data_IF_340750104253
#
_entry.id   IF_340750104253
#
_cell.length_a   1.000
_cell.length_b   1.000
_cell.length_c   1.000
_cell.angle_alpha   90.00
_cell.angle_beta   90.00
_cell.angle_gamma   90.00
#
_symmetry.space_group_name_H-M   'P 1'
#
loop_
_entity.id
_entity.type
_entity.pdbx_description
1 polymer ?
#
# COMPACT_ATOMS: atom_id res chain seq x y z
N UNK A 1 22.38 -0.70 54.21
CA UNK A 1 21.26 -1.79 53.02
C UNK A 1 19.77 -0.76 53.42
N UNK A 2 19.10 -0.25 52.78
CA UNK A 2 17.71 -0.06 52.64
C UNK A 2 17.28 1.85 53.07
N UNK A 3 17.75 2.18 51.95
CA UNK A 3 16.97 3.67 51.82
C UNK A 3 16.61 4.02 50.78
N UNK A 4 16.76 3.08 49.52
CA UNK A 4 16.40 3.46 47.82
C UNK A 4 15.29 2.87 47.61
N UNK A 5 14.45 1.99 48.18
CA UNK A 5 13.05 1.18 47.62
C UNK A 5 12.25 2.41 47.70
N UNK A 6 12.02 3.50 48.84
CA UNK A 6 11.04 4.05 49.02
C UNK A 6 10.51 5.44 48.72
N UNK A 7 11.64 5.87 47.35
CA UNK A 7 11.51 6.98 46.82
C UNK A 7 11.11 6.53 45.14
N UNK A 8 11.78 4.95 45.25
CA UNK A 8 11.39 4.54 43.61
C UNK A 8 10.18 4.43 43.58
N UNK A 9 9.57 3.54 44.80
CA UNK A 9 8.17 3.49 44.74
C UNK A 9 6.60 4.31 44.56
N UNK A 10 7.11 5.65 45.33
CA UNK A 10 6.28 6.88 45.46
C UNK A 10 6.96 7.28 43.80
N UNK A 11 7.27 7.45 43.52
CA UNK A 11 7.70 7.83 41.83
C UNK A 11 6.96 7.05 40.84
N UNK A 12 6.95 5.51 40.81
CA UNK A 12 6.00 4.72 39.97
C UNK A 12 5.01 5.01 40.19
N UNK A 13 4.03 5.35 41.58
CA UNK A 13 2.27 5.57 41.28
C UNK A 13 2.60 7.22 41.30
N UNK A 14 3.10 8.28 41.61
CA UNK A 14 3.03 9.48 40.47
C UNK A 14 2.95 9.34 39.48
N UNK A 15 4.09 8.79 38.28
CA UNK A 15 4.18 8.45 36.94
C UNK A 15 2.90 7.91 36.11
N UNK A 16 2.21 7.03 36.99
CA UNK A 16 0.74 6.01 36.60
C UNK A 16 -0.07 7.25 36.63
N UNK A 17 -0.37 7.97 37.82
CA UNK A 17 -1.34 9.32 37.97
C UNK A 17 -1.02 10.22 36.60
N UNK A 18 0.40 10.65 36.18
CA UNK A 18 0.83 11.48 34.96
C UNK A 18 0.02 10.84 33.67
N UNK A 19 0.63 9.60 33.13
CA UNK A 19 0.04 8.81 32.16
C UNK A 19 -1.58 9.30 32.01
N UNK A 20 -2.32 8.95 33.14
CA UNK A 20 -3.76 9.53 33.20
C UNK A 20 -4.26 10.73 33.07
N UNK A 21 -3.25 11.76 32.86
CA UNK A 21 -3.70 13.14 32.84
C UNK A 21 -3.34 13.60 31.59
N UNK A 22 -2.20 12.93 30.78
CA UNK A 22 -1.55 13.52 29.80
C UNK A 22 -2.94 13.10 28.63
N UNK A 23 -3.33 13.89 28.16
CA UNK A 23 -4.49 13.93 26.64
C UNK A 23 -3.82 14.84 25.87
N UNK A 24 -2.74 14.14 25.39
CA UNK A 24 -1.88 14.26 24.07
C UNK A 24 -1.09 13.25 23.21
N UNK A 25 -1.91 13.33 21.84
CA UNK A 25 -1.87 12.30 20.73
C UNK A 25 -0.48 12.10 20.06
N UNK A 26 0.41 13.54 20.69
CA UNK A 26 1.69 12.92 19.86
C UNK A 26 2.82 12.17 20.91
N UNK A 27 3.65 11.05 20.65
CA UNK A 27 4.48 10.18 21.33
C UNK A 27 5.42 11.30 22.19
N UNK A 28 6.00 12.10 21.33
CA UNK A 28 7.06 13.16 21.16
C UNK A 28 6.84 14.71 22.33
N UNK A 29 5.63 14.81 22.33
CA UNK A 29 5.29 15.79 23.29
C UNK A 29 4.93 15.38 24.34
N UNK A 30 4.84 14.25 25.14
CA UNK A 30 4.20 13.09 26.10
C UNK A 30 5.95 12.84 26.28
N UNK A 31 6.45 12.39 25.84
CA UNK A 31 8.11 12.04 26.62
C UNK A 31 8.78 13.56 26.79
N UNK A 32 8.77 14.38 26.17
CA UNK A 32 9.32 15.82 26.59
C UNK A 32 8.97 16.53 27.89
N UNK A 33 7.47 16.47 27.65
CA UNK A 33 6.84 16.28 29.34
C UNK A 33 7.26 16.06 30.59
N UNK A 34 7.27 14.52 30.41
CA UNK A 34 7.92 13.27 30.96
C UNK A 34 9.29 13.90 31.81
N UNK A 35 10.30 14.07 30.57
CA UNK A 35 11.98 14.74 30.69
C UNK A 35 11.87 16.26 31.56
N UNK A 36 10.78 17.37 31.27
CA UNK A 36 10.88 17.82 31.85
C UNK A 36 10.56 18.06 33.03
N UNK A 37 9.64 17.18 33.79
CA UNK A 37 9.00 16.57 34.96
C UNK A 37 10.22 15.91 36.06
N UNK A 38 10.41 15.26 35.62
CA UNK A 38 11.58 14.23 35.69
C UNK A 38 13.26 15.42 36.43
N UNK A 39 13.54 16.20 35.46
CA UNK A 39 14.46 17.15 35.59
C UNK A 39 14.25 17.85 36.49
N UNK A 40 12.85 18.62 36.64
CA UNK A 40 12.19 19.73 37.66
C UNK A 40 12.39 19.00 38.92
N UNK A 41 12.63 18.14 39.28
CA UNK A 41 12.64 17.71 40.58
C UNK A 41 13.69 17.65 41.09
N UNK A 42 14.87 17.33 40.70
CA UNK A 42 16.49 17.59 40.59
C UNK A 42 16.80 19.21 41.46
N UNK A 43 16.52 18.97 42.69
CA UNK A 43 17.35 19.60 43.65
C UNK A 43 18.63 20.21 43.13
N UNK A 44 18.30 21.44 42.28
CA UNK A 44 19.60 22.43 41.49
C UNK A 44 20.49 23.31 42.85
N UNK A 45 20.01 23.38 43.72
CA UNK A 45 20.80 24.18 44.35
C UNK A 45 21.76 24.01 44.79
N UNK A 46 23.32 22.74 44.53
CA UNK A 46 24.20 23.19 44.51
C UNK A 46 25.36 22.60 43.48
N UNK A 47 24.59 23.39 42.19
CA UNK A 47 25.13 24.24 41.18
C UNK A 47 24.89 25.26 40.75
N UNK A 48 26.09 26.56 40.71
CA UNK A 48 25.89 27.55 40.59
C UNK A 48 25.47 27.41 39.28
N UNK A 49 24.21 27.83 38.41
CA UNK A 49 23.41 27.81 37.67
C UNK A 49 23.79 28.85 36.66
N UNK A 50 24.20 28.68 35.21
CA UNK A 50 23.89 29.70 34.74
C UNK A 50 22.53 29.86 33.75
N UNK A 51 21.86 31.14 34.07
CA UNK A 51 20.74 32.33 34.02
C UNK A 51 20.07 31.48 33.06
N UNK A 52 19.23 30.59 32.95
CA UNK A 52 18.21 30.46 31.76
C UNK A 52 17.22 31.16 31.98
N UNK A 53 17.18 32.39 30.76
CA UNK A 53 16.35 33.52 30.60
C UNK A 53 15.24 32.85 29.50
N UNK A 54 14.26 32.31 29.67
CA UNK A 54 13.00 32.06 28.59
C UNK A 54 13.03 33.02 27.61
N UNK A 55 12.91 32.58 26.45
CA UNK A 55 12.03 33.22 25.10
C UNK A 55 11.70 32.29 24.49
N UNK A 56 10.38 32.67 24.69
CA UNK A 56 8.84 31.56 23.39
C UNK A 56 9.36 32.52 22.35
N UNK A 57 9.75 32.16 20.77
CA UNK A 57 9.25 32.80 19.90
C UNK A 57 9.16 30.81 19.30
N UNK A 58 7.95 31.18 18.72
CA UNK A 58 7.18 30.19 17.96
C UNK A 58 7.99 29.44 17.24
N UNK A 59 7.17 28.08 17.20
CA UNK A 59 7.76 27.25 16.37
C UNK A 59 9.05 26.38 16.19
N UNK A 60 9.94 26.74 16.77
CA UNK A 60 11.22 25.34 17.08
C UNK A 60 11.56 25.79 18.32
N UNK A 61 11.62 24.44 18.85
CA UNK A 61 12.39 24.22 20.18
C UNK A 61 14.10 23.95 19.85
N UNK A 62 15.26 25.01 20.02
CA UNK A 62 15.89 24.48 19.99
C UNK A 62 17.09 24.11 21.43
N UNK A 63 17.37 23.14 21.76
CA UNK A 63 18.46 22.77 22.79
C UNK A 63 19.69 23.64 22.71
N UNK A 64 19.81 24.56 23.54
CA UNK A 64 20.79 25.25 23.78
C UNK A 64 21.46 24.64 24.51
N UNK A 65 22.95 23.94 23.95
CA UNK A 65 24.19 23.42 24.94
C UNK A 65 24.95 24.47 24.92
N UNK A 66 25.72 24.69 26.30
CA UNK A 66 26.40 26.03 25.98
C UNK A 66 27.50 25.25 26.05
N UNK A 67 28.42 26.08 24.78
CA UNK A 67 29.91 25.69 24.10
C UNK A 67 30.58 25.74 25.52
N UNK A 68 30.99 24.67 26.37
CA UNK A 68 32.14 25.01 26.62
C UNK A 68 31.96 24.04 28.32
N UNK A 69 30.50 23.81 28.63
CA UNK A 69 30.03 23.03 30.19
C UNK A 69 30.86 21.21 29.92
N UNK A 70 31.64 20.76 30.76
CA UNK A 70 31.59 19.31 31.12
C UNK A 70 30.77 18.73 31.86
N UNK A 71 29.57 17.74 31.38
CA UNK A 71 28.67 17.30 32.22
C UNK A 71 29.46 16.85 33.52
N UNK A 72 28.80 17.25 34.68
CA UNK A 72 29.75 16.45 36.04
C UNK A 72 29.36 14.87 35.82
N UNK A 73 29.87 14.08 36.44
CA UNK A 73 30.55 12.42 35.80
C UNK A 73 28.85 11.46 36.54
N UNK A 74 28.46 12.30 37.80
CA UNK A 74 27.13 12.07 37.73
C UNK A 74 25.73 11.72 37.36
N UNK A 75 25.69 13.11 36.35
CA UNK A 75 24.87 13.40 35.48
C UNK A 75 24.89 12.55 34.04
N UNK A 76 26.07 12.70 33.44
CA UNK A 76 26.66 11.58 32.62
C UNK A 76 26.19 10.00 32.85
N UNK A 77 26.06 9.23 34.05
CA UNK A 77 25.55 8.25 34.24
C UNK A 77 23.79 8.53 34.14
N UNK A 78 23.10 9.42 34.77
CA UNK A 78 21.57 9.37 34.79
C UNK A 78 21.41 9.65 33.08
N UNK A 79 21.96 10.63 32.38
CA UNK A 79 21.73 10.61 30.96
C UNK A 79 21.79 9.55 30.21
N UNK A 80 22.81 8.60 30.25
CA UNK A 80 22.92 7.17 29.72
C UNK A 80 21.83 6.49 30.24
N UNK A 81 21.63 6.32 31.44
CA UNK A 81 20.72 5.36 31.92
C UNK A 81 19.28 5.80 31.76
N UNK A 82 19.02 6.84 31.33
CA UNK A 82 18.05 7.64 30.09
C UNK A 82 17.64 7.58 29.21
N UNK A 83 18.86 7.09 28.37
CA UNK A 83 19.14 6.73 26.61
C UNK A 83 18.78 5.07 26.82
N UNK A 84 19.51 4.72 27.94
CA UNK A 84 19.38 3.16 27.87
C UNK A 84 17.89 2.85 28.22
N UNK A 85 17.13 3.05 28.89
CA UNK A 85 15.70 3.30 29.46
C UNK A 85 15.23 3.43 28.00
N UNK A 86 15.37 4.23 27.52
CA UNK A 86 15.04 4.79 26.19
C UNK A 86 14.88 3.80 25.33
N UNK A 87 15.92 2.86 25.20
CA UNK A 87 16.19 1.58 23.95
C UNK A 87 15.14 0.62 24.42
N UNK A 88 15.23 0.29 25.84
CA UNK A 88 14.34 -0.76 26.70
C UNK A 88 12.79 -0.22 26.57
N UNK A 89 12.38 0.81 26.85
CA UNK A 89 11.12 1.26 26.81
C UNK A 89 10.51 1.62 25.44
N UNK A 90 11.41 1.70 24.39
CA UNK A 90 11.48 1.76 22.78
C UNK A 90 11.19 0.50 22.43
N UNK A 91 12.16 -0.74 22.63
CA UNK A 91 12.10 -2.54 22.58
C UNK A 91 10.60 -2.76 23.10
N UNK A 92 10.19 -2.21 24.33
CA UNK A 92 8.97 -2.56 25.29
C UNK A 92 7.51 -1.72 24.71
N UNK A 93 7.69 -0.94 24.13
CA UNK A 93 6.24 0.24 23.98
C UNK A 93 6.49 0.73 22.90
N UNK A 94 7.38 0.08 21.42
CA UNK A 94 7.14 0.26 20.43
C UNK A 94 6.29 -0.91 20.16
N UNK A 95 5.06 -0.40 19.51
CA UNK A 95 4.17 -1.15 18.75
C UNK A 95 5.45 -2.30 17.69
N UNK A 96 5.61 -3.07 17.30
CA UNK A 96 6.18 -4.19 16.55
C UNK A 96 5.73 -2.84 15.17
N UNK A 97 6.59 -2.82 14.36
CA UNK A 97 6.63 -1.91 13.43
C UNK A 97 5.20 -1.02 13.12
N UNK A 98 5.17 0.26 13.27
CA UNK A 98 4.24 1.41 12.71
C UNK A 98 4.91 2.46 12.69
N UNK A 99 5.38 2.99 12.14
CA UNK A 99 5.60 4.37 11.45
C UNK A 99 6.42 4.48 10.87
N UNK A 100 5.92 5.18 9.61
CA UNK A 100 5.68 5.20 7.93
C UNK A 100 5.62 3.70 7.25
N UNK A 101 4.43 3.51 6.92
CA UNK A 101 4.57 2.49 6.09
C UNK A 101 4.65 3.35 4.60
N UNK A 102 5.62 3.65 4.21
CA UNK A 102 5.97 3.87 3.18
C UNK A 102 5.66 3.13 1.91
N UNK A 103 4.98 3.16 0.99
CA UNK A 103 4.52 2.31 -0.02
C UNK A 103 6.09 2.25 -1.00
N UNK A 104 6.37 1.31 -1.44
CA UNK A 104 7.85 0.95 -2.65
C UNK A 104 6.78 0.20 -3.31
N UNK A 105 5.78 0.19 -3.91
CA UNK A 105 5.53 -0.60 -5.18
C UNK A 105 4.48 -0.52 -5.11
N UNK A 106 3.65 -0.39 -6.65
CA UNK A 106 2.75 -0.47 -6.76
C UNK A 106 2.11 -1.71 -7.93
N UNK A 107 1.84 -2.36 -7.93
CA UNK A 107 1.21 -3.59 -9.05
C UNK A 107 -0.12 -3.28 -9.50
N UNK A 108 -0.42 -3.07 -10.59
CA UNK A 108 -1.79 -3.21 -11.50
C UNK A 108 -2.29 -4.19 -12.32
N UNK A 109 -3.48 -4.70 -11.92
CA UNK A 109 -3.85 -5.85 -13.19
C UNK A 109 -3.83 -5.01 -14.12
N UNK A 110 -4.29 -5.78 -15.45
CA UNK A 110 -4.44 -5.22 -16.84
C UNK A 110 -5.77 -4.87 -17.46
N UNK A 111 -6.71 -6.16 -17.70
CA UNK A 111 -8.18 -5.87 -17.67
C UNK A 111 -9.36 -5.14 -17.13
N UNK A 112 -9.41 -4.35 -17.27
CA UNK A 112 -10.75 -3.05 -16.50
C UNK A 112 -9.80 -2.07 -15.38
N UNK A 113 -8.81 -2.26 -15.22
CA UNK A 113 -7.89 -1.59 -14.12
C UNK A 113 -6.90 -0.86 -15.50
N UNK A 114 -5.75 -1.24 -15.31
CA UNK A 114 -5.11 -0.04 -16.39
C UNK A 114 -5.38 0.30 -17.40
N UNK A 115 -6.44 -1.31 -18.33
CA UNK A 115 -7.02 -0.78 -19.89
C UNK A 115 -7.91 -1.18 -19.60
N UNK A 116 -9.25 -0.64 -20.12
CA UNK A 116 -10.57 -0.87 -20.63
C UNK A 116 -10.77 -1.73 -21.68
N UNK A 117 -11.06 -2.84 -21.41
CA UNK A 117 -10.75 -3.93 -22.55
C UNK A 117 -12.27 -4.35 -22.68
N UNK A 118 -13.22 -3.55 -21.96
CA UNK A 118 -14.66 -4.43 -22.40
C UNK A 118 -15.08 -3.92 -23.60
N UNK A 119 -14.64 -3.04 -24.46
CA UNK A 119 -15.16 -2.55 -25.68
C UNK A 119 -14.66 -3.77 -26.88
N UNK A 120 -13.38 -3.97 -26.79
CA UNK A 120 -12.73 -4.36 -27.30
C UNK A 120 -13.54 -6.35 -27.00
N UNK A 121 -13.14 -6.25 -26.01
CA UNK A 121 -14.05 -8.02 -25.97
C UNK A 121 -15.60 -8.48 -26.20
N UNK A 122 -16.06 -6.79 -26.07
CA UNK A 122 -17.36 -7.45 -26.01
C UNK A 122 -17.64 -7.90 -27.64
N UNK A 123 -17.03 -6.92 -29.00
CA UNK A 123 -16.84 -6.80 -29.80
C UNK A 123 -16.35 -8.30 -30.45
N UNK A 124 -14.85 -8.88 -29.95
CA UNK A 124 -14.63 -10.14 -30.44
C UNK A 124 -15.30 -11.55 -29.55
N UNK A 125 -15.96 -11.06 -28.68
CA UNK A 125 -17.12 -12.10 -28.25
C UNK A 125 -18.12 -12.51 -29.26
N UNK A 126 -18.79 -11.35 -29.74
CA UNK A 126 -19.60 -11.07 -30.57
C UNK A 126 -19.66 -11.83 -31.85
N UNK A 127 -18.29 -11.29 -32.21
CA UNK A 127 -17.53 -12.17 -33.34
C UNK A 127 -17.65 -13.46 -33.25
N UNK A 128 -17.57 -13.79 -32.37
CA UNK A 128 -17.11 -15.34 -31.94
C UNK A 128 -18.80 -15.93 -32.01
N UNK A 129 -19.71 -15.21 -31.21
CA UNK A 129 -21.26 -15.72 -30.97
C UNK A 129 -21.59 -15.66 -32.40
N UNK A 130 -21.45 -14.75 -33.46
CA UNK A 130 -21.42 -14.77 -34.94
C UNK A 130 -21.28 -16.23 -35.38
N UNK A 131 -20.02 -15.95 -35.50
CA UNK A 131 -19.24 -17.66 -36.19
C UNK A 131 -20.00 -18.78 -35.99
N UNK A 132 -20.15 -18.89 -34.64
CA UNK A 132 -20.39 -20.24 -33.98
C UNK A 132 -21.80 -20.62 -33.66
N UNK A 133 -22.99 -19.27 -34.56
CA UNK A 133 -24.39 -19.14 -34.16
C UNK A 133 -24.64 -19.50 -32.55
N UNK A 134 -24.31 -18.53 -31.82
CA UNK A 134 -24.43 -18.38 -30.34
C UNK A 134 -24.95 -17.00 -30.32
N UNK A 135 -25.74 -17.22 -29.31
CA UNK A 135 -26.48 -15.72 -29.07
C UNK A 135 -25.70 -14.59 -28.66
N UNK A 136 -26.05 -13.69 -29.30
CA UNK A 136 -24.89 -12.33 -28.68
C UNK A 136 -24.91 -11.87 -26.75
N UNK A 137 -23.66 -11.74 -26.77
CA UNK A 137 -23.38 -11.25 -25.58
C UNK A 137 -23.62 -9.65 -25.04
N UNK A 138 -24.57 -9.57 -24.00
CA UNK A 138 -24.52 -7.75 -23.66
C UNK A 138 -23.09 -7.43 -22.81
N UNK A 139 -22.75 -5.81 -22.85
CA UNK A 139 -21.95 -5.31 -22.15
C UNK A 139 -22.07 -5.78 -20.59
N UNK A 140 -22.99 -5.78 -19.59
CA UNK A 140 -23.29 -6.18 -18.92
C UNK A 140 -22.95 -7.53 -18.02
N UNK A 141 -23.41 -8.65 -19.26
CA UNK A 141 -23.12 -9.75 -18.65
C UNK A 141 -21.40 -10.38 -19.08
N UNK A 142 -20.69 -9.63 -19.90
CA UNK A 142 -19.09 -9.54 -20.47
C UNK A 142 -18.50 -9.26 -18.83
N UNK A 143 -18.92 -7.85 -18.43
CA UNK A 143 -18.40 -7.60 -17.05
C UNK A 143 -18.41 -8.61 -16.31
N UNK A 144 -19.45 -8.88 -15.64
CA UNK A 144 -19.39 -10.17 -14.41
C UNK A 144 -18.74 -11.72 -14.18
N UNK A 145 -18.18 -12.02 -15.99
CA UNK A 145 -17.52 -12.38 -16.10
C UNK A 145 -15.39 -12.20 -16.60
N UNK A 146 -15.41 -11.05 -16.33
CA UNK A 146 -14.07 -10.43 -16.57
C UNK A 146 -13.35 -11.23 -15.50
N UNK A 147 -11.93 -11.50 -15.71
CA UNK A 147 -10.96 -12.39 -14.83
C UNK A 147 -11.20 -13.62 -14.66
N UNK A 148 -12.31 -13.99 -15.22
CA UNK A 148 -12.40 -15.90 -15.31
C UNK A 148 -11.61 -16.11 -16.03
N UNK A 149 -11.21 -17.63 -15.76
CA UNK A 149 -10.52 -18.36 -16.87
C UNK A 149 -10.81 -18.52 -18.20
N UNK A 150 -10.22 -18.90 -19.32
CA UNK A 150 -10.74 -19.28 -20.54
C UNK A 150 -11.90 -19.93 -20.55
N UNK A 151 -11.95 -21.04 -19.92
CA UNK A 151 -12.81 -22.26 -19.53
C UNK A 151 -14.67 -22.21 -19.47
N UNK A 152 -14.18 -21.25 -18.37
CA UNK A 152 -15.58 -20.42 -17.60
C UNK A 152 -15.89 -19.09 -18.04
N UNK A 153 -14.85 -18.46 -18.96
CA UNK A 153 -15.39 -17.07 -19.30
C UNK A 153 -16.61 -17.62 -20.83
N UNK A 154 -16.35 -18.60 -21.36
CA UNK A 154 -16.60 -19.23 -22.30
C UNK A 154 -17.83 -19.91 -22.40
N UNK A 155 -18.28 -20.80 -21.02
CA UNK A 155 -18.96 -21.06 -20.64
C UNK A 155 -20.13 -20.09 -20.58
N UNK A 156 -19.98 -19.30 -19.53
CA UNK A 156 -20.59 -18.07 -19.02
C UNK A 156 -21.25 -16.81 -20.03
N UNK A 157 -21.02 -16.91 -21.25
CA UNK A 157 -21.03 -15.97 -22.40
C UNK A 157 -21.56 -16.53 -23.30
N UNK A 158 -21.40 -17.47 -23.95
CA UNK A 158 -21.70 -18.41 -25.20
C UNK A 158 -22.27 -19.90 -24.75
N UNK A 159 -22.33 -19.97 -23.31
CA UNK A 159 -23.14 -21.40 -22.97
C UNK A 159 -22.38 -22.65 -22.95
N UNK A 160 -21.17 -22.60 -23.47
CA UNK A 160 -20.13 -23.92 -23.51
C UNK A 160 -18.73 -23.90 -23.17
N UNK A 161 -18.31 -24.59 -23.38
CA UNK A 161 -16.82 -24.31 -23.90
C UNK A 161 -16.13 -25.24 -24.90
N UNK A 162 -15.15 -24.61 -26.02
CA UNK A 162 -14.99 -25.84 -27.39
C UNK A 162 -13.30 -24.44 -27.30
N UNK A 163 -12.63 -25.32 -27.63
CA UNK A 163 -11.21 -25.11 -28.61
C UNK A 163 -11.02 -24.00 -29.00
N UNK A 164 -11.93 -24.43 -30.26
CA UNK A 164 -12.27 -23.74 -31.63
C UNK A 164 -12.63 -22.35 -31.23
N UNK A 165 -13.35 -21.92 -29.42
CA UNK A 165 -13.49 -20.49 -29.19
C UNK A 165 -11.78 -20.12 -28.77
N UNK A 166 -11.42 -20.43 -28.45
CA UNK A 166 -10.07 -20.04 -28.47
C UNK A 166 -9.01 -19.69 -29.80
N UNK A 167 -9.13 -20.57 -30.68
CA UNK A 167 -8.25 -20.96 -31.90
C UNK A 167 -8.80 -19.80 -32.63
N UNK A 168 -10.05 -19.70 -32.85
CA UNK A 168 -11.17 -18.09 -33.66
C UNK A 168 -10.33 -17.29 -33.07
N UNK A 169 -10.60 -17.09 -31.47
CA UNK A 169 -10.00 -15.32 -30.94
C UNK A 169 -8.39 -15.28 -31.14
N UNK A 170 -7.83 -16.14 -31.12
CA UNK A 170 -6.60 -16.05 -31.59
C UNK A 170 -5.72 -15.51 -32.75
N UNK A 171 -6.79 -16.18 -34.11
CA UNK A 171 -6.48 -16.07 -35.17
C UNK A 171 -7.19 -14.95 -35.91
N UNK A 172 -8.31 -14.33 -35.42
CA UNK A 172 -9.60 -13.08 -36.24
C UNK A 172 -9.78 -12.33 -35.00
N UNK A 173 -9.85 -12.26 -33.63
CA UNK A 173 -9.39 -11.52 -32.82
C UNK A 173 -8.42 -10.75 -32.47
N UNK A 174 -7.65 -11.86 -31.36
CA UNK A 174 -6.24 -10.87 -31.02
C UNK A 174 -5.30 -10.27 -32.14
N UNK A 175 -5.31 -9.92 -33.30
CA UNK A 175 -4.39 -9.28 -33.79
C UNK A 175 -4.89 -8.32 -33.67
N UNK A 176 -6.32 -7.90 -33.81
CA UNK A 176 -6.71 -6.26 -33.99
C UNK A 176 -7.17 -5.63 -32.47
N UNK A 177 -7.29 -6.17 -31.94
CA UNK A 177 -8.41 -6.43 -30.26
C UNK A 177 -7.30 -4.94 -29.74
N UNK A 178 -6.02 -4.78 -29.05
CA UNK A 178 -5.32 -3.91 -29.20
C UNK A 178 -5.30 -2.38 -29.73
N UNK A 179 -5.65 -2.33 -30.46
CA UNK A 179 -6.21 -1.09 -31.37
C UNK A 179 -7.45 -0.38 -30.96
N UNK A 180 -8.68 -1.51 -30.62
CA UNK A 180 -9.99 -0.89 -29.44
C UNK A 180 -10.05 -0.96 -28.19
N UNK A 181 -8.54 -1.38 -27.51
CA UNK A 181 -8.25 -1.05 -26.14
C UNK A 181 -7.92 0.34 -26.16
N UNK A 182 -8.21 1.22 -24.89
CA UNK A 182 -7.82 2.26 -24.37
C UNK A 182 -7.66 1.71 -22.64
N UNK A 183 -6.54 2.98 -22.24
CA UNK A 183 -6.38 3.35 -21.19
C UNK A 183 -7.94 3.64 -20.32
N UNK A 184 -7.31 2.95 -19.21
CA UNK A 184 -8.76 3.41 -17.96
C UNK A 184 -8.76 4.49 -17.47
N UNK A 185 -9.87 5.02 -17.11
CA UNK A 185 -9.85 6.28 -16.63
C UNK A 185 -9.17 7.02 -15.06
N UNK A 186 -8.16 8.11 -15.49
CA UNK A 186 -7.34 8.26 -14.80
C UNK A 186 -5.55 7.41 -14.95
N UNK A 187 -5.85 6.05 -15.30
CA UNK A 187 -4.62 4.96 -15.38
C UNK A 187 -3.16 6.02 -15.82
N UNK A 188 -3.08 6.49 -16.26
CA UNK A 188 -2.03 7.32 -17.22
C UNK A 188 -1.41 8.41 -16.32
N UNK A 189 -2.17 8.95 -15.48
CA UNK A 189 -1.95 9.98 -14.66
C UNK A 189 -1.51 9.48 -13.31
N UNK A 190 -2.55 8.49 -13.32
CA UNK A 190 -2.20 7.69 -11.73
C UNK A 190 -0.63 7.07 -11.61
N UNK A 191 -0.03 6.37 -12.74
CA UNK A 191 1.17 5.60 -12.94
C UNK A 191 2.48 6.96 -13.19
N UNK A 192 2.46 7.97 -14.07
CA UNK A 192 3.10 8.98 -13.87
C UNK A 192 2.95 9.62 -12.43
N UNK A 193 2.29 10.28 -12.02
CA UNK A 193 2.27 10.37 -10.53
C UNK A 193 3.15 9.91 -9.83
N UNK A 194 2.65 8.66 -8.86
CA UNK A 194 3.15 7.08 -8.57
C UNK A 194 4.80 7.73 -8.88
N UNK A 195 5.67 7.39 -10.15
CA UNK A 195 6.79 7.55 -10.34
C UNK A 195 7.25 8.95 -9.94
N UNK A 196 6.59 9.92 -10.34
CA UNK A 196 7.40 11.25 -9.66
C UNK A 196 7.68 10.98 -8.35
N UNK A 197 6.96 10.54 -7.95
CA UNK A 197 6.76 9.96 -5.69
C UNK A 197 7.86 9.22 -6.01
N UNK A 198 8.39 8.54 -6.96
CA UNK A 198 10.08 7.74 -6.86
C UNK A 198 8.92 6.08 -6.06
N UNK A 199 7.76 6.20 -6.20
CA UNK A 199 7.11 4.68 -6.80
C UNK A 199 7.36 3.69 -7.35
N UNK A 200 7.62 2.26 -7.01
CA UNK A 200 7.95 1.17 -8.10
C UNK A 200 6.63 0.96 -8.74
N UNK A 201 6.19 0.83 -10.36
CA UNK A 201 4.97 0.45 -10.74
C UNK A 201 5.18 -0.85 -11.34
N UNK A 202 4.79 -0.99 -11.69
CA UNK A 202 4.59 -2.62 -12.49
C UNK A 202 3.06 -2.99 -12.63
N UNK A 203 2.98 -3.99 -14.05
CA UNK A 203 1.51 -4.55 -14.13
C UNK A 203 1.61 -6.19 -14.04
N UNK A 204 0.81 -6.77 -13.08
CA UNK A 204 0.66 -8.38 -13.17
C UNK A 204 -0.82 -9.10 -13.32
N UNK A 205 -0.98 -9.52 -14.10
CA UNK A 205 -2.35 -10.12 -14.50
C UNK A 205 -2.22 -11.46 -15.04
N UNK A 206 -3.14 -12.03 -15.38
CA UNK A 206 -4.25 -13.08 -15.84
C UNK A 206 -4.18 -12.92 -17.20
N UNK A 207 -3.93 -11.95 -18.01
CA UNK A 207 -3.68 -11.59 -19.38
C UNK A 207 -2.17 -12.61 -19.76
N UNK A 208 -2.30 -13.25 -20.92
CA UNK A 208 -1.07 -13.78 -21.86
C UNK A 208 -0.83 -12.62 -22.52
N UNK A 209 0.52 -12.47 -22.33
CA UNK A 209 1.45 -11.62 -23.30
C UNK A 209 1.02 -10.15 -23.23
N UNK A 210 0.63 -9.45 -21.58
CA UNK A 210 -0.32 -8.05 -21.95
C UNK A 210 1.00 -7.23 -22.03
N UNK A 211 2.11 -7.08 -21.94
CA UNK A 211 3.43 -6.17 -22.51
C UNK A 211 3.11 -6.12 -24.65
N UNK A 212 2.24 -6.22 -24.96
CA UNK A 212 1.91 -6.03 -26.47
C UNK A 212 1.14 -4.87 -26.23
N UNK A 213 0.11 -4.99 -25.53
CA UNK A 213 -0.62 -4.17 -25.50
C UNK A 213 -0.51 -3.05 -24.48
N UNK A 214 0.14 -2.77 -23.86
CA UNK A 214 1.34 -1.64 -22.85
C UNK A 214 1.52 -1.17 -24.19
N UNK A 215 2.87 -1.85 -24.58
CA UNK A 215 3.58 -1.17 -25.88
C UNK A 215 2.37 -0.41 -26.81
N UNK A 216 1.63 -0.80 -27.46
CA UNK A 216 0.88 -0.30 -28.59
C UNK A 216 0.12 1.02 -27.75
N UNK A 217 -0.33 1.31 -26.29
CA UNK A 217 -0.94 2.06 -25.48
C UNK A 217 0.24 3.29 -25.13
N UNK A 218 1.77 3.10 -25.57
CA UNK A 218 2.64 3.76 -25.43
C UNK A 218 3.17 3.73 -23.52
N UNK A 219 2.29 2.81 -22.89
CA UNK A 219 2.40 2.51 -21.22
C UNK A 219 3.62 1.83 -20.40
N UNK A 220 4.62 1.62 -21.57
CA UNK A 220 6.12 0.73 -21.35
C UNK A 220 7.23 1.24 -20.68
N UNK A 221 7.06 2.61 -21.20
CA UNK A 221 7.83 3.66 -20.43
C UNK A 221 7.83 3.88 -18.77
N UNK A 222 6.25 3.91 -18.48
CA UNK A 222 6.09 3.98 -17.15
C UNK A 222 6.06 2.38 -16.34
N UNK A 223 6.35 1.75 -17.02
CA UNK A 223 6.06 0.42 -16.46
C UNK A 223 7.54 0.11 -15.98
N UNK A 224 8.19 -0.61 -14.89
CA UNK A 224 9.18 -0.97 -14.38
C UNK A 224 9.35 -2.65 -14.57
N UNK A 225 7.59 -3.12 -14.75
CA UNK A 225 7.76 -4.23 -14.74
C UNK A 225 6.40 -4.87 -15.68
N UNK A 226 6.59 -6.00 -16.29
CA UNK A 226 5.21 -6.50 -16.33
C UNK A 226 5.54 -8.30 -16.89
N UNK A 227 4.15 -8.20 -15.85
CA UNK A 227 3.78 -10.06 -15.35
C UNK A 227 2.64 -10.62 -16.39
N UNK A 228 2.89 -11.00 -16.99
CA UNK A 228 1.31 -12.44 -17.29
C UNK A 228 0.93 -13.54 -17.18
N UNK A 229 -0.09 -14.21 -17.84
CA UNK A 229 0.02 -15.69 -17.07
C UNK A 229 0.72 -16.44 -17.38
N UNK A 230 1.36 -16.07 -19.03
CA UNK A 230 2.68 -16.67 -19.42
C UNK A 230 3.80 -17.19 -18.51
N UNK A 231 3.87 -16.26 -17.85
CA UNK A 231 5.20 -16.29 -16.86
C UNK A 231 5.27 -16.82 -15.62
N UNK A 232 4.32 -17.68 -15.46
CA UNK A 232 3.92 -18.29 -13.93
C UNK A 232 3.23 -19.51 -13.89
N UNK A 233 3.04 -20.91 -13.16
CA UNK A 233 2.53 -21.50 -13.09
C UNK A 233 1.03 -21.56 -12.74
N UNK A 234 1.02 -20.63 -11.75
CA UNK A 234 -0.57 -20.67 -11.59
C UNK A 234 -1.05 -19.17 -11.14
N UNK A 235 -1.73 -18.70 -12.47
CA UNK A 235 -2.64 -17.32 -12.40
C UNK A 235 -3.53 -17.28 -11.23
N UNK A 236 -3.74 -16.09 -10.85
CA UNK A 236 -4.58 -15.49 -10.22
C UNK A 236 -6.07 -16.38 -10.10
N UNK A 237 -6.67 -16.62 -8.95
CA UNK A 237 -6.21 -16.09 -7.39
C UNK A 237 -4.88 -16.67 -7.11
N UNK A 238 -4.35 -17.31 -7.53
CA UNK A 238 -2.81 -17.65 -6.98
C UNK A 238 -1.76 -16.55 -6.74
N UNK A 239 -1.27 -16.25 -5.71
CA UNK A 239 -0.42 -15.35 -5.48
C UNK A 239 0.75 -15.04 -6.51
N UNK A 240 0.98 -16.27 -7.39
CA UNK A 240 2.23 -16.36 -8.08
C UNK A 240 2.86 -15.01 -9.18
N UNK A 241 1.72 -14.48 -10.05
CA UNK A 241 1.63 -12.93 -10.35
C UNK A 241 1.81 -12.06 -10.27
N UNK A 242 1.68 -11.55 -8.79
CA UNK A 242 1.53 -10.94 -7.71
C UNK A 242 3.37 -10.96 -7.02
N UNK A 243 3.23 -12.01 -6.79
CA UNK A 243 4.86 -12.13 -6.01
C UNK A 243 5.83 -12.06 -7.32
N UNK A 244 5.72 -12.45 -8.50
CA UNK A 244 6.86 -11.83 -9.53
C UNK A 244 7.16 -10.75 -9.74
N UNK A 245 5.73 -10.21 -9.86
CA UNK A 245 5.92 -8.58 -9.92
C UNK A 245 6.52 -7.91 -9.02
N UNK A 246 6.41 -8.29 -7.54
CA UNK A 246 7.10 -8.14 -6.30
C UNK A 246 8.80 -7.99 -6.20
N UNK A 247 8.98 -9.11 -7.14
CA UNK A 247 10.30 -9.32 -6.72
C UNK A 247 10.99 -8.65 -7.80
N UNK A 248 10.48 -8.55 -8.75
CA UNK A 248 11.32 -7.91 -10.35
C UNK A 248 11.04 -6.35 -9.69
N UNK A 249 10.41 -5.93 -9.00
CA UNK A 249 10.14 -4.45 -8.78
C UNK A 249 11.55 -4.41 -7.26
N UNK A 250 11.78 -5.41 -6.98
CA UNK A 250 12.97 -5.38 -5.60
C UNK A 250 12.24 -5.09 -4.10
N UNK A 251 11.10 -5.43 -3.80
CA UNK A 251 10.36 -5.05 -3.32
C UNK A 251 9.65 -6.00 -2.28
N UNK A 252 9.16 -6.12 -1.00
CA UNK A 252 9.02 -7.24 0.17
C UNK A 252 7.68 -6.95 -0.33
N UNK A 253 6.28 -7.89 -0.50
CA UNK A 253 5.08 -8.44 -0.88
C UNK A 253 4.57 -6.96 0.19
N UNK A 254 4.89 -6.90 1.63
CA UNK A 254 4.34 -6.28 3.00
C UNK A 254 3.86 -4.72 2.17
N UNK A 255 5.12 -4.47 1.33
CA UNK A 255 5.48 -2.92 1.26
C UNK A 255 4.71 -2.48 -0.29
N UNK A 256 4.33 -3.28 -0.76
CA UNK A 256 3.56 -3.42 -2.14
C UNK A 256 2.19 -3.39 -1.99
N UNK A 257 1.59 -2.28 -2.78
CA UNK A 257 0.23 -2.60 -2.91
C UNK A 257 -0.23 -2.80 -4.03
N UNK A 258 -1.57 -3.93 -4.49
CA UNK A 258 -1.64 -4.60 -5.27
C UNK A 258 -3.11 -4.12 -5.68
N UNK A 259 -3.57 -3.73 -6.83
CA UNK A 259 -4.66 -2.36 -7.43
C UNK A 259 -5.59 -3.32 -9.27
N UNK A 260 -6.44 -4.13 -8.30
CA UNK A 260 -7.55 -4.39 -10.09
C UNK A 260 -9.18 -4.23 -9.43
N UNK A 261 -9.89 -4.79 -9.89
CA UNK A 261 -11.30 -4.43 -10.14
C UNK A 261 -12.14 -5.37 -9.59
N UNK A 262 -11.24 -7.24 -9.33
CA UNK A 262 -12.01 -7.83 -9.71
C UNK A 262 -12.08 -8.67 -8.09
N UNK A 263 -12.89 -9.88 -7.38
CA UNK A 263 -12.80 -10.28 -6.31
C UNK A 263 -11.58 -11.70 -6.64
N UNK A 264 -10.89 -11.87 -7.58
CA UNK A 264 -10.17 -13.06 -8.11
C UNK A 264 -8.77 -11.63 -7.46
N UNK A 265 -8.59 -10.55 -7.70
CA UNK A 265 -7.85 -9.74 -7.23
C UNK A 265 -7.39 -9.82 -5.90
N UNK A 266 -8.85 -9.33 -5.16
CA UNK A 266 -9.12 -9.10 -3.71
C UNK A 266 -7.96 -10.09 -3.43
N UNK A 267 -8.33 -11.58 -3.45
CA UNK A 267 -7.80 -12.79 -3.22
C UNK A 267 -6.52 -12.72 -3.55
N UNK A 268 -6.00 -12.64 -4.81
CA UNK A 268 -4.67 -12.82 -4.55
C UNK A 268 -4.09 -11.72 -4.70
N UNK A 269 -4.20 -10.79 -4.38
CA UNK A 269 -3.32 -10.28 -3.30
C UNK A 269 -3.34 -10.29 -1.98
N UNK A 270 -4.64 -10.58 -1.21
CA UNK A 270 -4.32 -11.41 0.31
C UNK A 270 -3.19 -12.61 0.37
N UNK A 271 -2.87 -13.44 -0.44
CA UNK A 271 -2.18 -14.53 -0.66
C UNK A 271 -0.69 -14.29 -0.86
N UNK A 272 -1.31 -13.00 -1.27
CA UNK A 272 0.54 -12.62 -1.60
C UNK A 272 1.07 -12.02 -0.22
N UNK A 273 0.38 -11.48 0.38
CA UNK A 273 0.94 -10.68 1.75
C UNK A 273 0.59 -9.18 1.08
N UNK A 274 -0.01 -8.34 0.26
CA UNK A 274 -0.38 -7.20 -0.25
C UNK A 274 -1.67 -7.09 0.18
N UNK A 275 -1.67 -5.53 0.63
CA UNK A 275 -3.12 -4.86 0.51
C UNK A 275 -3.54 -4.76 -0.84
N UNK A 276 -4.76 -5.37 -0.92
CA UNK A 276 -5.54 -5.00 -2.19
C UNK A 276 -6.33 -3.08 -2.26
N UNK A 277 -6.69 -2.64 -3.36
CA UNK A 277 -7.20 -1.59 -3.44
C UNK A 277 -8.41 -2.03 -4.95
N UNK A 278 -9.22 -1.53 -4.65
CA UNK A 278 -10.01 -2.25 -5.77
C UNK A 278 -10.64 -1.06 -6.41
N UNK A 279 -10.79 -0.56 -7.59
CA UNK A 279 -11.12 0.26 -8.69
C UNK A 279 -12.58 -0.94 -9.36
N UNK A 280 -13.84 0.56 -9.02
CA UNK A 280 -15.05 0.11 -9.85
C UNK A 280 -15.27 0.25 -11.07
N UNK A 281 -14.62 -0.87 -11.72
CA UNK A 281 -14.88 -1.38 -13.13
C UNK A 281 -15.75 -2.17 -13.96
N UNK A 282 -15.71 -3.70 -13.16
CA UNK A 282 -16.55 -4.46 -13.48
C UNK A 282 -17.16 -5.54 -12.35
N UNK A 283 -17.19 -4.38 -11.38
CA UNK A 283 -17.83 -5.38 -10.40
C UNK A 283 -18.24 -4.34 -9.13
N UNK A 284 -19.74 -4.45 -8.24
CA UNK A 284 -20.16 -3.44 -7.84
C UNK A 284 -19.26 -3.58 -6.24
N UNK A 285 -19.31 -2.17 -5.65
CA UNK A 285 -18.64 -2.12 -4.20
C UNK A 285 -18.95 -3.01 -3.94
N UNK A 286 -19.66 -3.86 -3.27
CA UNK A 286 -20.37 -4.59 -2.15
C UNK A 286 -19.97 -6.35 -2.59
N UNK A 287 -19.48 -6.49 -3.56
CA UNK A 287 -19.02 -7.89 -4.14
C UNK A 287 -17.78 -7.44 -4.05
N UNK A 288 -16.67 -6.29 -4.13
CA UNK A 288 -15.03 -5.80 -3.42
C UNK A 288 -15.12 -6.02 -1.97
N UNK A 289 -16.24 -5.41 -1.16
CA UNK A 289 -15.76 -5.45 -0.08
C UNK A 289 -16.10 -6.70 0.75
N UNK A 290 -16.82 -7.36 0.28
CA UNK A 290 -17.16 -9.02 0.65
C UNK A 290 -16.06 -10.16 0.46
N UNK A 291 -15.08 -9.42 -0.99
CA UNK A 291 -13.67 -10.23 -1.45
C UNK A 291 -12.80 -9.80 -0.02
N UNK A 292 -12.81 -8.71 0.78
CA UNK A 292 -12.06 -8.10 1.56
C UNK A 292 -11.13 -7.16 0.76
N UNK A 293 -11.73 -6.45 0.27
CA UNK A 293 -10.90 -4.91 -0.23
C UNK A 293 -10.38 -3.88 0.61
N UNK A 294 -9.21 -3.86 0.59
CA UNK A 294 -8.46 -3.08 1.95
C UNK A 294 -9.05 -1.84 1.43
N UNK A 295 -9.54 -1.03 0.78
CA UNK A 295 -9.71 0.27 -0.19
C UNK A 295 -10.19 0.01 -1.33
N UNK A 296 -11.68 0.72 -1.64
CA UNK A 296 -12.12 0.85 -3.02
C UNK A 296 -12.12 2.39 -3.30
N UNK A 297 -12.12 2.19 -5.07
CA UNK A 297 -11.82 3.96 -5.68
C UNK A 297 -12.82 3.56 -6.82
N UNK A 298 -13.39 5.04 -6.90
CA UNK A 298 -14.20 4.80 -8.41
C UNK A 298 -13.83 4.78 -9.97
N UNK A 299 -12.74 5.75 -9.69
CA UNK A 299 -11.41 5.91 -10.88
C UNK A 299 -9.70 5.36 -10.24
N UNK A 300 -9.05 5.53 -11.16
CA UNK A 300 -7.42 5.74 -10.53
C UNK A 300 -6.86 7.09 -10.44
N UNK A 301 -7.98 8.09 -11.07
CA UNK A 301 -7.69 9.47 -10.44
C UNK A 301 -7.87 9.39 -8.71
N UNK A 302 -8.12 8.82 -8.43
CA UNK A 302 -8.70 9.22 -6.67
C UNK A 302 -7.67 8.40 -5.87
N UNK A 303 -6.34 7.27 -6.67
CA UNK A 303 -5.86 6.57 -5.95
C UNK A 303 -4.73 7.34 -5.15
N UNK A 304 -3.45 7.94 -6.16
CA UNK A 304 -2.95 8.55 -5.57
C UNK A 304 -3.33 9.64 -4.21
N UNK A 305 -4.24 10.12 -4.07
CA UNK A 305 -5.13 11.20 -3.53
C UNK A 305 -4.95 10.22 -2.42
N UNK A 306 -5.67 8.80 -2.37
CA UNK A 306 -5.99 8.17 -1.55
C UNK A 306 -4.67 8.10 -0.53
N UNK A 307 -3.92 7.73 -1.43
CA UNK A 307 -2.19 6.92 -0.42
C UNK A 307 -1.86 8.47 0.04
N UNK A 308 -1.90 9.54 -0.02
CA UNK A 308 -1.87 10.48 0.48
C UNK A 308 -2.58 11.01 1.89
N UNK A 309 -3.97 10.79 2.08
CA UNK A 309 -4.68 10.49 3.20
C UNK A 309 -4.30 9.35 3.94
N UNK A 310 -3.95 8.21 3.56
CA UNK A 310 -3.48 7.47 4.68
C UNK A 310 -2.28 7.39 5.09
N UNK A 311 -1.37 8.75 4.27
CA UNK A 311 -0.42 8.63 4.87
C UNK A 311 0.96 7.61 4.46
N UNK A 312 0.58 7.11 3.48
CA UNK A 312 1.77 6.15 2.66
C UNK A 312 2.31 6.50 1.22
N UNK A 313 2.50 7.72 1.11
CA UNK A 313 3.27 8.87 0.54
C UNK A 313 3.27 9.92 1.05
#
# INVERSE_FOLDING_TARGET
MCRNNAFMLASWRRLGLLFRQIRSSSLLDMFFRICYHLLSDIDWMQCEAPQFRERREESRWRMFVPAGGVLPKGCAWLFLRLVKMHESIAKRFMPRRSFFMNVRAVLFDFDMTLIDTSGALLANVNKIADHFGRPRCTRERLLEVIGYNSRDFWRALLGDERPEYGEYYVKECAPYEAAMMTPAAGAVECVAELRALGVKVGCASNRIAPLRVIRVKHLERLMDCVVGADAVARPKPAPDVLLKGAELLGCAPEDALYVGDTPIDVEAARRAGMRSVAVLASNAAETLERAGAWRIVETLREFVPLLKREGLL
#
